data_IF_607706603249
#
_entry.id   IF_607706603249
#
_cell.length_a   1.000
_cell.length_b   1.000
_cell.length_c   1.000
_cell.angle_alpha   90.00
_cell.angle_beta   90.00
_cell.angle_gamma   90.00
#
_symmetry.space_group_name_H-M   'P 1'
#
loop_
_entity.id
_entity.type
_entity.pdbx_description
1 polymer ?
#
# COMPACT_ATOMS: atom_id res chain seq x y z
N UNK A 1 -5.45 2.38 -14.81
CA UNK A 1 -4.43 2.84 -14.30
C UNK A 1 -4.10 3.79 -13.26
N UNK A 2 -4.99 4.69 -13.26
CA UNK A 2 -4.85 6.28 -13.11
C UNK A 2 -5.10 6.14 -11.01
N UNK A 3 -5.98 5.43 -10.83
CA UNK A 3 -6.34 5.29 -9.83
C UNK A 3 -5.14 4.47 -8.91
N UNK A 4 -4.30 3.92 -9.03
CA UNK A 4 -3.09 3.17 -8.77
C UNK A 4 -2.13 4.07 -8.36
N UNK A 5 -2.15 5.39 -8.86
CA UNK A 5 -1.44 6.46 -8.71
C UNK A 5 -1.93 7.07 -7.52
N UNK A 6 -3.30 7.06 -7.36
CA UNK A 6 -3.77 8.11 -6.14
C UNK A 6 -3.33 7.49 -4.89
N UNK A 7 -3.11 6.16 -4.92
CA UNK A 7 -2.14 5.75 -3.47
C UNK A 7 -1.24 6.14 -3.14
N UNK A 8 0.31 6.23 -4.29
CA UNK A 8 1.15 6.73 -3.88
C UNK A 8 0.86 8.04 -3.85
N UNK A 9 0.19 9.21 -4.19
CA UNK A 9 -0.40 10.49 -3.63
C UNK A 9 -0.18 10.55 -2.51
N UNK A 10 -1.32 9.26 -1.64
CA UNK A 10 -2.04 9.79 -0.04
C UNK A 10 -0.39 9.36 0.48
N UNK A 11 0.19 8.05 0.26
CA UNK A 11 1.55 8.08 0.82
C UNK A 11 2.30 8.53 0.67
N UNK A 12 2.63 9.54 0.01
CA UNK A 12 3.80 10.72 0.19
C UNK A 12 2.97 11.99 0.85
N UNK A 13 1.46 12.05 0.89
CA UNK A 13 0.97 12.79 2.12
C UNK A 13 1.37 12.45 3.19
N UNK A 14 1.29 10.91 3.83
CA UNK A 14 1.30 10.39 4.99
C UNK A 14 3.28 10.57 5.37
N UNK A 15 3.91 10.30 4.29
CA UNK A 15 5.27 10.65 4.76
C UNK A 15 5.92 11.79 5.11
N UNK A 16 4.91 13.13 4.54
CA UNK A 16 5.08 14.90 5.23
C UNK A 16 4.38 14.72 6.45
N UNK A 17 3.18 14.36 6.72
CA UNK A 17 2.79 14.36 7.95
C UNK A 17 3.77 13.65 9.37
N UNK A 18 4.35 12.64 8.72
CA UNK A 18 5.46 12.38 9.71
C UNK A 18 5.74 12.83 11.05
N UNK A 19 6.16 14.26 10.90
CA UNK A 19 6.54 15.32 11.81
C UNK A 19 5.35 15.70 12.59
N UNK A 20 4.24 15.15 12.56
CA UNK A 20 2.87 15.39 13.31
C UNK A 20 2.65 14.19 14.07
N UNK A 21 2.14 13.11 13.04
CA UNK A 21 1.71 12.16 13.68
C UNK A 21 2.64 10.62 13.71
N UNK A 22 2.53 9.91 14.11
CA UNK A 22 3.34 8.22 14.29
C UNK A 22 3.10 7.79 12.59
N UNK A 23 4.04 7.96 12.14
CA UNK A 23 3.95 7.07 10.34
C UNK A 23 3.45 5.64 10.49
N UNK A 24 3.41 4.78 11.64
CA UNK A 24 2.64 3.56 11.34
C UNK A 24 0.96 3.69 11.74
N UNK A 25 0.75 4.89 12.59
CA UNK A 25 -0.84 4.95 12.43
C UNK A 25 -1.08 5.43 11.21
N UNK A 26 -0.48 6.84 10.44
CA UNK A 26 -0.75 6.86 9.38
C UNK A 26 -0.96 5.93 8.09
N UNK A 27 -0.08 4.72 8.05
CA UNK A 27 0.00 3.69 7.38
C UNK A 27 -1.31 2.61 7.71
N UNK A 28 -1.90 2.45 9.15
CA UNK A 28 -3.21 1.48 8.96
C UNK A 28 -4.51 2.36 8.80
N UNK A 29 -4.66 4.25 8.99
CA UNK A 29 -5.25 4.37 8.22
C UNK A 29 -5.08 4.71 6.86
N UNK A 30 -4.31 4.87 6.55
CA UNK A 30 -4.14 4.90 5.02
C UNK A 30 -4.63 3.46 3.86
N UNK A 31 -4.36 2.76 4.86
CA UNK A 31 -4.93 0.85 4.72
C UNK A 31 -6.22 1.07 4.31
N UNK A 32 -6.87 0.97 5.51
CA UNK A 32 -8.32 1.01 5.66
C UNK A 32 -8.91 1.90 5.57
N UNK A 33 -8.90 3.18 4.79
CA UNK A 33 -9.25 4.14 4.01
C UNK A 33 -9.41 3.94 2.52
N UNK A 34 -8.20 3.43 1.75
CA UNK A 34 -7.97 2.51 0.87
C UNK A 34 -8.75 1.60 0.41
N UNK A 35 -8.75 0.25 1.55
CA UNK A 35 -9.80 -0.15 1.35
C UNK A 35 -10.84 -0.41 1.02
N UNK A 36 -11.10 0.82 1.98
CA UNK A 36 -13.09 0.77 2.19
C UNK A 36 -13.24 1.55 0.89
N UNK A 37 -12.37 2.75 0.04
CA UNK A 37 -12.38 2.83 -1.33
C UNK A 37 -12.24 2.13 -2.32
N UNK A 38 -11.58 1.54 -2.62
CA UNK A 38 -12.11 0.45 -3.28
C UNK A 38 -12.85 -0.60 -2.82
N UNK A 39 -13.08 -1.23 -2.56
CA UNK A 39 -14.40 -1.89 -2.14
C UNK A 39 -16.16 -1.26 -2.43
N UNK A 40 -15.98 0.23 -2.16
CA UNK A 40 -17.37 0.94 -2.49
C UNK A 40 -17.43 1.58 -3.29
N UNK A 41 -16.15 2.18 -3.77
CA UNK A 41 -16.41 3.10 -5.01
C UNK A 41 -15.36 3.03 -5.97
N UNK A 42 -14.10 2.00 -5.94
CA UNK A 42 -13.13 2.24 -7.12
C UNK A 42 -13.54 0.36 -7.86
N UNK A 43 -11.84 0.13 -8.01
CA UNK A 43 -11.82 -0.78 -9.21
C UNK A 43 -11.63 -2.26 -8.02
N UNK A 44 -12.03 -2.22 -6.75
CA UNK A 44 -11.72 -3.41 -6.50
C UNK A 44 -10.69 -3.88 -5.65
N UNK A 45 -10.66 -5.43 -5.40
CA UNK A 45 -9.37 -5.81 -4.62
C UNK A 45 -7.98 -6.09 -5.49
N UNK A 46 -8.10 -5.77 -6.46
CA UNK A 46 -6.89 -6.08 -7.35
C UNK A 46 -6.06 -4.43 -7.61
N UNK A 47 -6.79 -3.37 -7.66
CA UNK A 47 -6.55 -1.98 -7.66
C UNK A 47 -5.89 -1.84 -6.35
N UNK A 48 -6.91 -2.10 -5.34
CA UNK A 48 -6.32 -2.41 -3.64
C UNK A 48 -4.69 -2.61 -3.63
N UNK A 49 -4.52 -3.90 -3.93
CA UNK A 49 -3.56 -4.73 -3.66
C UNK A 49 -2.27 -3.85 -4.73
N UNK A 50 -2.63 -3.83 -5.50
CA UNK A 50 -1.36 -2.77 -6.54
C UNK A 50 -1.19 -1.69 -5.88
N UNK A 51 -1.99 -0.91 -5.22
CA UNK A 51 -1.51 0.50 -4.58
C UNK A 51 -0.85 0.02 -3.27
N UNK A 52 -0.90 -0.94 -2.43
CA UNK A 52 -0.42 -1.67 -1.39
C UNK A 52 0.61 -1.85 -1.80
N UNK A 53 0.82 -2.28 -2.81
CA UNK A 53 2.19 -3.33 -3.59
C UNK A 53 3.22 -2.25 -3.50
N UNK A 54 2.82 -1.40 -3.83
CA UNK A 54 3.96 0.19 -4.38
C UNK A 54 4.48 0.66 -3.08
N UNK A 55 3.14 0.91 -2.04
CA UNK A 55 3.66 1.31 -0.73
C UNK A 55 3.99 0.77 0.22
N UNK A 56 4.11 -0.79 -0.13
CA UNK A 56 4.65 -1.66 0.81
C UNK A 56 6.45 -1.44 0.77
N UNK A 57 6.26 -1.96 -0.35
CA UNK A 57 7.90 -1.42 -1.28
C UNK A 57 8.57 -0.26 -0.98
N UNK A 58 7.69 1.09 -1.02
CA UNK A 58 8.77 2.04 -0.92
C UNK A 58 8.61 1.99 0.28
N UNK A 59 8.11 1.70 1.41
CA UNK A 59 8.03 2.22 3.18
C UNK A 59 9.41 0.71 3.78
N UNK A 60 9.61 -0.34 2.69
CA UNK A 60 10.91 -1.34 3.29
C UNK A 60 12.15 -0.49 2.38
N UNK A 61 11.63 0.14 1.33
CA UNK A 61 13.00 0.80 0.59
C UNK A 61 13.41 1.89 1.08
N UNK A 62 12.98 2.57 1.63
CA UNK A 62 13.01 3.38 3.04
C UNK A 62 13.75 3.28 4.27
N UNK A 63 13.64 1.94 4.25
CA UNK A 63 13.47 1.51 6.13
C UNK A 63 12.86 2.02 7.15
N UNK A 64 11.63 1.92 6.74
CA UNK A 64 10.11 2.19 7.21
C UNK A 64 9.80 0.92 8.06
N UNK A 65 10.22 0.17 8.80
CA UNK A 65 9.65 -0.76 9.08
C UNK A 65 8.01 -1.08 9.96
N UNK A 66 7.72 -0.40 10.60
CA UNK A 66 6.55 0.50 10.86
C UNK A 66 5.17 0.56 9.70
N UNK A 67 5.75 1.43 8.72
CA UNK A 67 5.00 1.27 8.19
C UNK A 67 4.57 0.48 7.22
N UNK A 68 5.82 -0.39 6.58
CA UNK A 68 5.88 -1.79 6.11
C UNK A 68 4.83 -2.64 6.84
N UNK A 69 4.85 -2.70 7.86
CA UNK A 69 3.68 -3.36 8.60
C UNK A 69 2.47 -3.10 8.79
N UNK A 70 1.72 -1.70 8.82
CA UNK A 70 0.80 -1.31 8.65
C UNK A 70 0.48 -1.27 7.23
N UNK A 71 0.67 -1.29 5.99
CA UNK A 71 0.60 -1.63 4.46
C UNK A 71 0.66 -2.89 4.22
N UNK A 72 1.01 -4.07 5.15
CA UNK A 72 0.50 -5.48 4.89
C UNK A 72 -1.07 -5.62 4.44
N UNK A 73 -1.71 -6.44 3.75
CA UNK A 73 -2.98 -6.43 3.35
C UNK A 73 -3.96 -7.27 4.51
N UNK A 74 -3.66 -6.78 5.71
CA UNK A 74 -4.38 -7.43 6.69
C UNK A 74 -5.90 -6.68 6.41
N UNK A 75 -6.53 -5.76 6.31
CA UNK A 75 -7.74 -5.61 6.03
C UNK A 75 -8.55 -6.93 4.83
N UNK A 76 -8.16 -7.00 3.80
CA UNK A 76 -8.49 -7.87 2.98
C UNK A 76 -8.14 -8.83 3.58
N UNK A 77 -7.41 -9.94 4.18
CA UNK A 77 -7.30 -11.27 4.82
C UNK A 77 -8.41 -10.98 5.68
N UNK A 78 -8.68 -10.02 6.79
CA UNK A 78 -10.26 -9.80 7.63
C UNK A 78 -11.36 -10.02 6.73
N UNK A 79 -11.28 -9.67 6.07
CA UNK A 79 -12.38 -9.75 4.57
C UNK A 79 -12.79 -11.00 4.27
N UNK A 80 -11.71 -11.75 3.81
CA UNK A 80 -11.83 -13.05 3.68
C UNK A 80 -11.93 -13.97 4.50
N UNK A 81 -11.85 -13.68 5.94
CA UNK A 81 -11.96 -14.83 6.90
C UNK A 81 -10.95 -15.04 7.14
N UNK A 82 -9.33 -14.75 7.27
CA UNK A 82 -8.21 -15.24 6.61
C UNK A 82 -8.16 -16.78 6.38
N UNK A 83 -8.98 -16.73 4.84
CA UNK A 83 -8.74 -17.42 3.77
C UNK A 83 -7.49 -17.19 2.88
N UNK A 84 -6.67 -17.79 3.20
CA UNK A 84 -5.19 -17.56 2.84
C UNK A 84 -5.27 -18.13 1.32
N UNK A 85 -5.89 -19.17 0.64
CA UNK A 85 -5.92 -19.75 -0.38
C UNK A 85 -6.48 -18.88 -1.46
N UNK A 86 -7.72 -17.75 -0.85
CA UNK A 86 -8.42 -17.17 -2.02
C UNK A 86 -7.01 -15.91 -2.22
N UNK A 87 -7.00 -15.58 -0.91
CA UNK A 87 -5.97 -14.34 -0.86
C UNK A 87 -4.53 -14.31 -2.04
N UNK A 88 -4.16 -15.76 -1.59
CA UNK A 88 -3.38 -16.22 -2.78
C UNK A 88 -3.33 -16.06 -4.60
N UNK A 89 -5.01 -16.08 -4.97
CA UNK A 89 -5.13 -15.70 -6.02
C UNK A 89 -4.86 -13.93 -6.70
N UNK A 90 -4.86 -13.72 -5.61
CA UNK A 90 -4.60 -11.84 -5.72
C UNK A 90 -3.35 -11.37 -5.33
N UNK A 91 -2.28 -12.17 -4.57
CA UNK A 91 -1.30 -11.92 -4.88
C UNK A 91 -0.04 -11.52 -6.26
N UNK A 92 -0.12 -11.80 -7.04
CA UNK A 92 0.06 -11.29 -8.17
C UNK A 92 -0.06 -9.58 -8.35
N UNK A 93 -1.21 -8.91 -8.04
CA UNK A 93 -1.66 -7.80 -7.97
C UNK A 93 -0.74 -6.99 -7.08
N UNK A 94 -0.03 -8.09 -5.88
CA UNK A 94 0.22 -7.26 -5.16
C UNK A 94 1.97 -6.90 -5.28
N UNK A 95 2.23 -7.71 -5.98
CA UNK A 95 3.78 -8.08 -6.83
C UNK A 95 4.15 -6.99 -7.69
N UNK A 96 2.79 -6.85 -8.79
CA UNK A 96 2.74 -5.76 -9.79
C UNK A 96 3.04 -4.66 -8.75
N UNK A 97 2.36 -4.63 -8.17
CA UNK A 97 2.70 -3.05 -7.17
C UNK A 97 3.54 -3.07 -6.85
N UNK A 98 4.52 -4.18 -6.69
CA UNK A 98 5.83 -3.79 -5.53
C UNK A 98 7.19 -3.31 -7.19
N UNK A 99 6.73 -3.63 -8.41
CA UNK A 99 7.14 -3.94 -9.04
C UNK A 99 7.40 -2.05 -9.51
N UNK A 100 5.80 -1.88 -9.32
CA UNK A 100 5.74 -0.22 -9.97
C UNK A 100 6.73 0.72 -8.71
N UNK A 101 6.00 0.15 -7.22
CA UNK A 101 6.99 0.62 -6.34
C UNK A 101 8.40 0.76 -6.22
N UNK A 102 9.26 -0.34 -6.77
CA UNK A 102 10.02 -0.51 -7.06
C UNK A 102 10.70 0.79 -8.41
N UNK A 103 10.10 1.02 -9.16
CA UNK A 103 10.51 1.33 -10.31
C UNK A 103 10.23 3.10 -9.94
N UNK A 104 9.32 3.49 -9.20
CA UNK A 104 9.10 4.99 -8.08
C UNK A 104 10.47 4.77 -7.40
N UNK A 105 10.82 3.91 -6.70
CA UNK A 105 12.13 4.10 -5.58
C UNK A 105 13.37 4.48 -6.62
N UNK A 106 13.44 3.70 -7.53
CA UNK A 106 14.62 4.10 -8.43
C UNK A 106 14.39 5.53 -8.73
N UNK A 107 13.09 5.36 -9.51
CA UNK A 107 13.39 6.96 -10.25
C UNK A 107 12.99 8.29 -9.16
N UNK A 108 12.66 8.02 -7.88
CA UNK A 108 13.08 9.05 -7.06
C UNK A 108 14.54 8.99 -6.50
N UNK A 109 15.13 8.25 -6.99
CA UNK A 109 17.03 7.55 -6.73
C UNK A 109 17.06 8.07 -5.51
N UNK A 110 17.06 7.20 -4.36
CA UNK A 110 17.91 6.96 -2.86
C UNK A 110 18.76 7.92 -2.64
N UNK A 111 18.64 9.04 -1.38
CA UNK A 111 19.39 9.90 -0.83
C UNK A 111 20.50 9.30 -0.83
N UNK A 112 21.67 9.46 -1.39
CA UNK A 112 22.82 10.03 -1.52
C UNK A 112 22.78 11.33 -0.76
#
# INVERSE_FOLDING_TARGET
MLEALAFPLLLALAFRLEGRLPLPALGVWLNLLWFVYQNEWGSGWLAYLRGLGIGLFLAAGYGRPGLAWALTPWPLLLYLRLDVREFALYLPALGEGMVLGALLYLAGFRRR
#
